data_IF_315624439608
#
_entry.id   IF_315624439608
#
_cell.length_a   1.000
_cell.length_b   1.000
_cell.length_c   1.000
_cell.angle_alpha   90.00
_cell.angle_beta   90.00
_cell.angle_gamma   90.00
#
_symmetry.space_group_name_H-M   'P 1'
#
loop_
_entity.id
_entity.type
_entity.pdbx_description
1 polymer ?
#
# COMPACT_ATOMS: atom_id res chain seq x y z
N UNK A 1 -3.96 25.89 -21.38
CA UNK A 1 -2.48 26.31 -20.67
C UNK A 1 -2.35 25.92 -19.42
N UNK A 2 -3.15 26.38 -18.19
CA UNK A 2 -3.16 25.65 -16.85
C UNK A 2 -3.47 24.57 -16.44
N UNK A 3 -4.08 24.35 -17.10
CA UNK A 3 -4.58 22.74 -17.20
C UNK A 3 -3.91 21.66 -17.89
N UNK A 4 -3.57 21.85 -18.72
CA UNK A 4 -2.63 20.91 -19.85
C UNK A 4 -1.25 21.12 -18.84
N UNK A 5 -1.15 21.63 -18.60
CA UNK A 5 0.52 21.82 -17.48
C UNK A 5 0.32 20.66 -16.26
N UNK A 6 -1.08 20.70 -15.73
CA UNK A 6 -1.04 19.66 -14.32
C UNK A 6 -1.95 18.03 -15.25
N UNK A 7 -2.49 18.33 -16.07
CA UNK A 7 -2.86 16.96 -16.69
C UNK A 7 -1.05 16.52 -17.15
N UNK A 8 -0.43 17.38 -17.41
CA UNK A 8 0.90 16.72 -18.13
C UNK A 8 1.94 15.94 -16.78
N UNK A 9 1.63 16.36 -16.24
CA UNK A 9 2.62 16.26 -14.44
C UNK A 9 1.64 14.85 -14.20
N UNK A 10 0.75 14.89 -14.22
CA UNK A 10 -0.66 14.05 -13.22
C UNK A 10 0.14 12.45 -14.16
N UNK A 11 -0.15 12.49 -15.70
CA UNK A 11 0.14 11.98 -16.41
C UNK A 11 1.73 11.18 -16.20
N UNK A 12 3.01 12.06 -16.12
CA UNK A 12 4.06 11.96 -15.88
C UNK A 12 4.18 10.91 -14.48
N UNK A 13 3.46 11.39 -13.47
CA UNK A 13 3.80 10.40 -12.03
C UNK A 13 3.01 9.10 -12.24
N UNK A 14 1.88 9.02 -12.86
CA UNK A 14 1.00 8.23 -12.86
C UNK A 14 1.38 7.23 -13.74
N UNK A 15 2.14 7.26 -15.09
CA UNK A 15 2.86 6.54 -15.83
C UNK A 15 3.33 5.19 -14.86
N UNK A 16 3.27 4.38 -15.21
CA UNK A 16 3.84 2.58 -14.14
C UNK A 16 3.11 2.93 -12.99
N UNK A 17 1.97 3.43 -12.69
CA UNK A 17 1.39 2.88 -11.45
C UNK A 17 -0.04 2.47 -11.48
N UNK A 18 0.24 1.14 -11.57
CA UNK A 18 -0.96 0.02 -11.59
C UNK A 18 -2.16 0.39 -10.93
N UNK A 19 -3.51 0.27 -11.69
CA UNK A 19 -4.79 0.56 -11.00
C UNK A 19 -4.95 -0.93 -10.20
N UNK A 20 -5.10 -0.66 -9.09
CA UNK A 20 -5.30 -1.71 -8.34
C UNK A 20 -7.28 -1.67 -7.72
N UNK A 21 -8.05 -1.66 -8.55
CA UNK A 21 -9.56 -1.76 -8.76
C UNK A 21 -10.13 -2.79 -7.02
N UNK A 22 -9.98 -2.87 -5.98
CA UNK A 22 -10.29 -4.29 -5.55
C UNK A 22 -9.37 -4.33 -4.41
N UNK A 23 -8.23 -3.33 -4.04
CA UNK A 23 -7.69 -3.41 -3.40
C UNK A 23 -7.90 -3.05 -1.88
N UNK A 24 -7.83 -4.16 -0.76
CA UNK A 24 -8.34 -4.31 0.49
C UNK A 24 -7.55 -2.84 1.66
N UNK A 25 -6.54 -2.57 1.17
CA UNK A 25 -5.76 -1.07 1.44
C UNK A 25 -6.59 0.15 1.33
N UNK A 26 -7.25 0.02 0.41
CA UNK A 26 -7.61 1.76 0.16
C UNK A 26 -8.58 1.96 1.40
N UNK A 27 -8.55 3.20 1.89
CA UNK A 27 -9.11 3.73 2.76
C UNK A 27 -8.37 3.34 3.98
N UNK A 28 -7.74 2.46 4.02
CA UNK A 28 -6.57 1.79 5.76
C UNK A 28 -5.53 2.77 6.12
N UNK A 29 -5.31 3.82 5.57
CA UNK A 29 -4.16 4.52 5.87
C UNK A 29 -3.93 4.81 7.65
N UNK A 30 -3.24 5.19 8.41
CA UNK A 30 -1.59 4.47 8.32
C UNK A 30 -1.49 3.25 8.64
N UNK A 31 -2.18 2.13 8.37
CA UNK A 31 -2.28 0.59 8.75
C UNK A 31 -1.12 0.01 8.22
N UNK A 32 -0.68 0.49 6.86
CA UNK A 32 0.38 0.42 5.90
C UNK A 32 1.47 0.89 6.05
N UNK A 33 1.61 1.86 6.69
CA UNK A 33 3.00 2.42 6.76
C UNK A 33 4.05 2.37 7.65
N UNK A 34 5.15 2.31 6.90
CA UNK A 34 6.35 1.53 7.25
C UNK A 34 7.13 1.82 8.52
N UNK A 35 6.73 3.74 8.92
CA UNK A 35 7.13 4.34 9.88
C UNK A 35 6.45 3.89 10.85
N UNK A 36 7.15 4.31 12.20
CA UNK A 36 6.62 4.17 12.96
C UNK A 36 5.42 5.73 13.40
N UNK A 37 4.00 5.10 14.05
CA UNK A 37 3.48 6.94 14.25
C UNK A 37 3.89 7.41 15.32
N UNK A 38 3.22 8.59 15.82
CA UNK A 38 3.57 9.48 16.64
C UNK A 38 3.04 8.90 17.83
N UNK A 39 3.78 8.88 19.09
CA UNK A 39 3.53 7.75 20.03
C UNK A 39 2.87 6.24 20.02
N UNK A 40 3.33 5.93 18.95
CA UNK A 40 3.53 4.25 19.07
C UNK A 40 4.42 4.12 19.30
N UNK A 41 4.37 2.83 20.21
CA UNK A 41 4.63 1.59 21.22
C UNK A 41 5.62 0.39 19.93
N UNK A 42 6.46 -0.04 20.32
CA UNK A 42 7.12 -0.81 19.46
C UNK A 42 6.11 -2.26 19.52
N UNK A 43 5.38 -2.39 20.44
CA UNK A 43 4.15 -3.63 20.42
C UNK A 43 3.11 -2.80 19.32
N UNK A 44 2.67 -1.66 19.48
CA UNK A 44 1.57 -1.58 18.44
C UNK A 44 1.88 -0.99 17.21
N UNK A 45 3.25 -0.78 16.84
CA UNK A 45 4.27 -0.71 15.88
C UNK A 45 3.65 -2.21 14.78
N UNK A 46 4.37 -3.24 15.78
CA UNK A 46 4.39 -4.71 15.43
C UNK A 46 3.04 -5.40 14.99
N UNK A 47 1.96 -4.84 15.85
CA UNK A 47 0.29 -5.47 16.21
C UNK A 47 -0.22 -4.76 14.80
N UNK A 48 0.22 -3.22 14.24
CA UNK A 48 -0.54 -2.77 13.19
C UNK A 48 0.47 -3.49 12.03
N UNK A 49 1.84 -3.37 12.05
CA UNK A 49 2.19 -4.39 10.74
C UNK A 49 1.74 -5.93 10.35
N UNK A 50 1.13 -6.45 11.59
CA UNK A 50 0.73 -7.69 11.66
C UNK A 50 -0.71 -8.27 11.21
N UNK A 51 -1.43 -7.08 10.99
CA UNK A 51 -2.82 -6.27 10.52
C UNK A 51 -2.52 -6.36 9.04
N UNK A 52 -1.79 -4.91 8.87
CA UNK A 52 -1.08 -4.89 7.37
C UNK A 52 -1.34 -6.40 6.62
N UNK A 53 -0.24 -7.21 6.98
CA UNK A 53 0.07 -8.07 6.44
C UNK A 53 -1.00 -9.71 6.58
N UNK A 54 -2.06 -9.30 7.39
CA UNK A 54 -3.34 -10.13 7.30
C UNK A 54 -4.00 -9.63 6.01
N UNK A 55 -4.45 -8.58 5.72
CA UNK A 55 -5.00 -8.08 4.94
C UNK A 55 -4.50 -7.88 3.23
N UNK A 56 -3.15 -7.71 3.50
CA UNK A 56 -2.27 -8.12 2.59
C UNK A 56 -2.83 -9.51 1.75
N UNK A 57 -2.56 -10.56 2.34
CA UNK A 57 -2.20 -12.05 2.13
C UNK A 57 -3.93 -12.40 1.88
N UNK A 58 -4.78 -12.03 2.26
CA UNK A 58 -6.42 -11.88 1.66
C UNK A 58 -6.60 -11.11 0.27
N UNK A 59 -6.07 -10.03 0.01
CA UNK A 59 -6.19 -9.27 -1.11
C UNK A 59 -5.92 -10.08 -2.24
N UNK A 60 -7.41 -9.31 -3.19
CA UNK A 60 -8.01 -10.35 -4.45
C UNK A 60 -7.24 -9.58 -5.27
N UNK A 61 -6.62 -8.55 -5.27
CA UNK A 61 -5.22 -8.13 -6.67
C UNK A 61 -3.82 -8.28 -5.86
N UNK A 62 -3.51 -9.38 -4.57
CA UNK A 62 -2.59 -9.13 -4.46
C UNK A 62 -1.48 -9.72 -5.48
N UNK A 63 -1.95 -10.43 -6.49
CA UNK A 63 -0.92 -10.90 -7.40
C UNK A 63 -0.44 -9.84 -8.45
N UNK A 64 -1.30 -8.48 -8.64
CA UNK A 64 -0.62 -7.71 -9.55
C UNK A 64 -0.13 -6.53 -8.43
N UNK A 65 -0.24 -6.84 -7.36
CA UNK A 65 0.26 -5.66 -6.18
C UNK A 65 2.01 -5.37 -6.07
N UNK A 66 2.57 -4.02 -7.06
CA UNK A 66 3.73 -4.19 -7.18
C UNK A 66 4.78 -4.37 -5.62
N UNK A 67 3.63 -4.02 -4.51
CA UNK A 67 3.92 -4.12 -3.04
C UNK A 67 4.46 -5.22 -2.40
N UNK A 68 3.78 -6.44 -2.96
CA UNK A 68 2.86 -7.79 -2.53
C UNK A 68 4.76 -8.27 -1.95
N UNK A 69 5.87 -8.28 -2.73
CA UNK A 69 6.83 -9.15 -2.65
C UNK A 69 8.00 -8.79 -1.43
N UNK A 70 7.07 -7.66 -0.66
CA UNK A 70 7.95 -7.61 0.76
C UNK A 70 7.33 -8.51 2.27
N UNK A 71 7.97 -9.79 2.17
CA UNK A 71 7.60 -10.52 2.84
C UNK A 71 6.83 -11.14 3.70
N UNK A 72 6.33 -11.55 3.14
CA UNK A 72 5.10 -13.01 3.66
C UNK A 72 5.83 -14.21 2.99
N UNK A 73 6.71 -15.22 3.82
CA UNK A 73 7.42 -16.27 3.55
C UNK A 73 6.10 -17.04 3.05
N UNK A 74 6.32 -17.30 1.59
CA UNK A 74 5.40 -18.55 1.41
C UNK A 74 5.36 -19.48 2.24
N UNK A 75 4.43 -19.90 3.02
CA UNK A 75 4.11 -21.22 3.52
C UNK A 75 4.07 -22.14 2.47
N UNK A 76 5.03 -22.63 2.10
CA UNK A 76 4.84 -24.41 1.43
C UNK A 76 4.77 -25.84 2.64
#
# INVERSE_FOLDING_TARGET
MRRDGTVALLVAILTDVPALPGALCVGQAPRFDRDALDGETPADHAERLRQARWVCARCPVADQCPQRVWRVPRVG
#
